data_IF_191629183217
#
_entry.id   IF_191629183217
#
_cell.length_a   1.000
_cell.length_b   1.000
_cell.length_c   1.000
_cell.angle_alpha   90.00
_cell.angle_beta   90.00
_cell.angle_gamma   90.00
#
_symmetry.space_group_name_H-M   'P 1'
#
loop_
_entity.id
_entity.type
_entity.pdbx_description
1 polymer ?
#
# COMPACT_ATOMS: atom_id res chain seq x y z
N UNK A 1 2.08 4.40 -9.76
CA UNK A 1 3.09 5.37 -9.80
C UNK A 1 2.37 7.14 -10.17
N UNK A 2 1.79 6.84 -11.11
CA UNK A 2 1.21 8.02 -12.58
C UNK A 2 0.12 8.56 -11.46
N UNK A 3 -0.87 7.97 -11.50
CA UNK A 3 -2.16 8.60 -10.50
C UNK A 3 -1.73 8.58 -9.15
N UNK A 4 -0.76 8.37 -8.53
CA UNK A 4 0.15 8.86 -7.11
C UNK A 4 0.23 10.23 -7.40
N UNK A 5 1.75 10.53 -8.59
CA UNK A 5 2.04 11.87 -9.09
C UNK A 5 0.68 12.52 -8.66
N UNK A 6 -0.17 12.51 -9.82
CA UNK A 6 -1.32 13.48 -10.71
C UNK A 6 -2.33 13.79 -9.15
N UNK A 7 -2.12 12.98 -8.51
CA UNK A 7 -3.00 13.00 -7.12
C UNK A 7 -2.16 13.88 -6.49
N UNK A 8 -0.84 13.91 -5.89
CA UNK A 8 -0.24 15.02 -5.20
C UNK A 8 -0.02 16.06 -5.81
N UNK A 9 0.32 16.03 -6.83
CA UNK A 9 0.52 17.56 -7.72
C UNK A 9 -0.39 16.94 -9.47
N UNK A 10 -1.42 17.77 -9.69
CA UNK A 10 -2.02 17.74 -10.80
C UNK A 10 -1.64 18.61 -11.85
N UNK A 11 -0.46 18.97 -11.46
CA UNK A 11 0.37 20.56 -12.51
C UNK A 11 1.72 20.04 -12.26
N UNK A 12 2.23 18.73 -12.53
CA UNK A 12 3.86 18.53 -12.39
C UNK A 12 4.43 19.29 -13.57
N UNK A 13 5.52 20.14 -12.77
CA UNK A 13 6.39 20.79 -13.77
C UNK A 13 7.69 19.88 -14.67
N UNK A 14 7.14 19.59 -15.79
CA UNK A 14 7.98 19.00 -16.66
C UNK A 14 8.39 19.54 -17.54
N UNK A 15 9.32 18.69 -18.71
CA UNK A 15 9.65 19.23 -19.82
C UNK A 15 8.91 18.24 -21.21
N UNK A 16 8.57 17.32 -20.62
CA UNK A 16 7.71 16.28 -20.93
C UNK A 16 6.34 15.94 -20.31
N UNK A 17 5.66 14.80 -20.31
CA UNK A 17 4.23 14.36 -20.13
C UNK A 17 4.37 13.72 -18.44
N UNK A 18 3.31 13.71 -17.87
CA UNK A 18 3.92 12.47 -16.31
C UNK A 18 3.95 11.08 -16.81
N UNK A 19 3.36 10.86 -18.04
CA UNK A 19 3.07 9.78 -18.67
C UNK A 19 4.51 9.20 -19.28
N UNK A 20 5.04 9.71 -19.86
CA UNK A 20 6.41 9.59 -20.36
C UNK A 20 7.59 9.66 -19.34
N UNK A 21 7.37 10.90 -18.22
CA UNK A 21 8.65 10.59 -16.88
C UNK A 21 8.44 8.77 -16.13
N UNK A 22 7.26 8.67 -16.06
CA UNK A 22 6.68 7.20 -15.48
C UNK A 22 7.42 6.19 -16.15
N UNK A 23 6.96 5.98 -17.73
CA UNK A 23 7.31 5.56 -18.91
C UNK A 23 8.85 4.86 -18.49
N UNK A 24 9.56 6.37 -18.71
CA UNK A 24 10.87 6.46 -19.10
C UNK A 24 11.60 5.68 -17.76
N UNK A 25 11.18 5.79 -16.46
CA UNK A 25 11.87 5.40 -15.13
C UNK A 25 12.15 4.18 -15.10
N UNK A 26 10.63 3.31 -15.97
CA UNK A 26 10.82 2.15 -15.62
C UNK A 26 11.34 1.49 -16.80
N UNK A 27 11.37 1.68 -18.04
CA UNK A 27 12.16 1.53 -18.89
C UNK A 27 13.40 1.18 -18.97
N UNK A 28 14.16 2.56 -18.31
CA UNK A 28 15.66 2.70 -17.60
C UNK A 28 16.04 1.99 -16.54
N UNK A 29 15.03 1.77 -15.64
CA UNK A 29 15.49 1.03 -14.29
C UNK A 29 15.40 -0.39 -14.49
N UNK A 30 14.65 -1.08 -15.46
CA UNK A 30 14.44 -2.02 -15.52
C UNK A 30 15.64 -2.78 -16.74
N UNK A 31 15.92 -1.58 -17.32
CA UNK A 31 17.54 -2.07 -18.11
C UNK A 31 18.56 -2.45 -17.33
N UNK A 32 19.02 -1.76 -16.11
CA UNK A 32 20.13 -1.69 -15.28
C UNK A 32 19.73 -2.49 -14.16
N UNK A 33 18.66 -3.42 -13.57
CA UNK A 33 18.63 -3.70 -13.05
C UNK A 33 17.88 -3.28 -11.52
N UNK A 34 17.44 -2.09 -11.73
CA UNK A 34 17.01 -1.57 -10.52
C UNK A 34 15.39 -1.11 -10.64
N UNK A 35 15.20 -1.05 -9.28
CA UNK A 35 13.88 -1.05 -8.79
C UNK A 35 13.07 0.22 -8.98
N UNK A 36 12.10 0.49 -10.43
CA UNK A 36 11.63 1.45 -11.10
C UNK A 36 10.37 1.90 -10.06
N UNK A 37 9.99 1.80 -9.56
CA UNK A 37 9.09 2.39 -8.19
C UNK A 37 9.37 2.85 -7.47
N UNK A 38 10.59 2.13 -6.60
CA UNK A 38 11.42 2.84 -5.67
C UNK A 38 12.47 4.41 -6.16
N UNK A 39 13.00 4.28 -7.44
CA UNK A 39 13.82 4.94 -7.73
C UNK A 39 12.71 6.28 -8.65
N UNK A 40 11.60 6.16 -8.77
CA UNK A 40 10.40 7.04 -9.41
C UNK A 40 10.15 7.77 -7.82
N UNK A 41 9.58 6.85 -6.64
CA UNK A 41 9.79 7.41 -5.53
C UNK A 41 10.52 8.13 -4.68
N UNK A 42 11.91 8.66 -5.40
CA UNK A 42 12.94 8.65 -4.46
C UNK A 42 12.67 10.48 -5.58
N UNK A 43 12.56 10.33 -6.73
CA UNK A 43 12.54 11.50 -7.47
C UNK A 43 11.18 12.20 -7.08
N UNK A 44 9.89 11.86 -6.61
CA UNK A 44 8.70 12.30 -6.02
C UNK A 44 9.52 12.69 -5.12
N UNK A 45 10.02 12.50 -3.94
CA UNK A 45 10.85 12.79 -2.73
C UNK A 45 11.54 14.61 -2.90
N UNK A 46 12.70 14.47 -3.88
CA UNK A 46 14.01 14.98 -3.92
C UNK A 46 13.07 16.54 -5.10
N UNK A 47 12.29 15.83 -5.43
CA UNK A 47 11.73 17.47 -6.60
C UNK A 47 10.05 17.87 -5.81
N UNK A 48 9.83 17.40 -4.82
CA UNK A 48 8.60 17.49 -4.49
C UNK A 48 7.07 17.41 -4.57
N UNK A 49 7.07 16.11 -5.87
CA UNK A 49 6.66 15.69 -6.53
C UNK A 49 6.31 16.58 -8.07
N UNK A 50 7.62 17.20 -8.43
CA UNK A 50 7.75 17.97 -9.80
C UNK A 50 6.96 19.34 -9.04
N UNK A 51 6.94 19.78 -7.95
CA UNK A 51 6.56 21.30 -7.52
C UNK A 51 7.58 22.28 -7.64
N UNK A 52 8.92 21.65 -7.71
CA UNK A 52 9.85 21.83 -7.34
C UNK A 52 9.84 23.54 -6.05
N UNK A 53 11.00 23.78 -5.73
CA UNK A 53 10.78 25.15 -4.93
C UNK A 53 12.54 24.78 -4.50
N UNK A 54 13.27 24.24 -4.70
CA UNK A 54 14.46 24.19 -3.93
C UNK A 54 15.24 25.09 -5.34
N UNK A 55 17.13 24.38 -5.41
CA UNK A 55 18.03 25.28 -6.35
C UNK A 55 18.21 24.78 -7.46
N UNK A 56 17.42 23.68 -7.58
CA UNK A 56 17.35 22.54 -8.62
C UNK A 56 15.76 23.11 -9.56
N UNK A 57 16.17 23.53 -10.58
CA UNK A 57 14.87 24.32 -11.98
C UNK A 57 14.07 23.12 -13.01
N UNK A 58 12.95 23.03 -13.47
CA UNK A 58 12.24 21.98 -13.35
C UNK A 58 12.42 21.85 -14.83
N UNK A 59 13.33 22.70 -15.57
CA UNK A 59 14.17 22.60 -17.29
C UNK A 59 15.12 21.81 -16.87
N UNK A 60 15.74 21.45 -15.93
CA UNK A 60 17.20 20.88 -15.57
C UNK A 60 17.04 19.05 -16.02
N UNK A 61 15.65 18.66 -15.79
CA UNK A 61 15.70 17.68 -15.87
C UNK A 61 16.55 17.06 -14.80
N UNK A 62 16.53 17.34 -14.02
CA UNK A 62 17.61 16.87 -13.13
C UNK A 62 16.44 16.74 -11.60
N UNK A 63 16.26 15.18 -11.70
CA UNK A 63 15.50 14.83 -10.39
C UNK A 63 15.39 13.86 -9.41
N UNK A 64 16.95 14.01 -9.16
CA UNK A 64 17.46 13.59 -7.82
C UNK A 64 18.36 14.54 -7.05
N UNK A 65 18.64 16.07 -7.39
CA UNK A 65 19.71 16.87 -6.97
C UNK A 65 21.17 16.74 -7.71
N UNK A 66 21.38 16.10 -8.53
CA UNK A 66 22.80 15.98 -8.49
C UNK A 66 23.18 17.07 -9.29
N UNK A 67 24.53 17.34 -8.36
CA UNK A 67 25.25 18.50 -8.11
C UNK A 67 24.83 20.00 -7.68
N UNK A 68 23.58 19.49 -6.97
CA UNK A 68 23.13 20.92 -6.07
C UNK A 68 23.64 20.53 -5.06
N UNK A 69 24.41 21.33 -4.04
CA UNK A 69 25.27 21.42 -3.05
C UNK A 69 24.85 22.27 -2.24
N UNK A 70 23.30 22.85 -2.22
CA UNK A 70 23.06 24.48 -1.28
C UNK A 70 23.36 25.29 -1.83
N UNK A 71 23.32 26.29 -1.31
CA UNK A 71 23.53 27.85 -0.90
C UNK A 71 23.31 28.61 -2.69
N UNK A 72 22.47 28.25 -3.35
CA UNK A 72 21.79 28.75 -4.68
C UNK A 72 22.53 27.78 -5.49
N UNK A 73 23.83 26.42 -5.20
CA UNK A 73 24.33 25.85 -6.77
C UNK A 73 23.27 25.23 -7.66
N UNK A 74 22.45 25.42 -8.83
CA UNK A 74 21.61 24.92 -9.42
C UNK A 74 21.68 23.60 -9.97
N UNK A 75 23.27 22.53 -9.40
CA UNK A 75 23.01 21.10 -9.87
C UNK A 75 23.00 21.24 -11.54
N UNK A 76 22.96 19.88 -11.97
CA UNK A 76 23.17 19.84 -13.04
C UNK A 76 22.52 19.62 -13.95
N UNK A 77 22.32 19.49 -15.31
CA UNK A 77 21.38 19.76 -16.33
C UNK A 77 21.23 18.89 -17.78
N UNK A 78 20.16 17.94 -17.49
CA UNK A 78 20.38 17.14 -19.01
C UNK A 78 18.98 17.53 -19.86
N UNK A 79 19.32 17.30 -20.73
CA UNK A 79 18.67 17.20 -22.01
C UNK A 79 17.21 17.19 -22.40
N UNK A 80 17.22 16.20 -21.61
CA UNK A 80 15.34 15.81 -21.92
C UNK A 80 15.07 14.50 -20.19
N UNK A 81 13.97 14.35 -20.32
CA UNK A 81 13.44 13.57 -19.56
C UNK A 81 14.20 11.77 -19.20
N UNK A 82 14.70 11.52 -20.65
CA UNK A 82 15.04 10.32 -20.75
C UNK A 82 16.52 10.32 -20.25
N UNK A 83 17.35 11.39 -20.43
CA UNK A 83 18.76 11.25 -19.68
C UNK A 83 18.71 11.56 -18.29
N UNK A 84 17.56 12.54 -17.76
CA UNK A 84 17.81 12.97 -16.39
C UNK A 84 17.14 11.93 -15.46
N UNK A 85 16.74 11.04 -15.97
CA UNK A 85 16.41 9.80 -15.60
C UNK A 85 17.01 8.76 -15.08
N UNK A 86 17.97 8.37 -16.72
CA UNK A 86 19.19 7.24 -17.10
C UNK A 86 20.12 7.96 -15.78
N UNK A 87 20.35 9.28 -15.93
CA UNK A 87 21.58 9.74 -14.83
C UNK A 87 20.88 9.59 -13.65
N UNK A 88 19.75 9.48 -13.09
CA UNK A 88 19.53 9.47 -11.57
C UNK A 88 19.80 8.13 -11.52
N UNK A 89 19.33 6.79 -12.01
CA UNK A 89 19.52 5.37 -12.50
C UNK A 89 21.17 5.16 -11.94
N UNK A 90 21.93 5.50 -13.16
CA UNK A 90 23.05 5.38 -12.86
C UNK A 90 23.99 6.33 -11.45
N UNK A 91 23.53 6.85 -11.05
CA UNK A 91 23.65 7.43 -9.74
C UNK A 91 23.46 6.34 -8.64
N UNK A 92 22.51 5.60 -8.53
CA UNK A 92 21.85 4.88 -7.88
C UNK A 92 22.31 3.45 -8.02
N UNK A 93 22.99 3.10 -8.96
CA UNK A 93 23.59 2.32 -9.57
C UNK A 93 25.73 2.38 -9.05
N UNK A 94 25.95 3.53 -8.95
CA UNK A 94 27.37 3.78 -8.37
C UNK A 94 27.25 3.32 -7.07
N UNK A 95 26.26 3.16 -6.19
CA UNK A 95 26.01 2.71 -4.40
C UNK A 95 25.78 1.21 -4.52
N UNK A 96 24.44 0.73 -5.62
CA UNK A 96 24.80 -0.60 -4.86
C UNK A 96 25.04 -1.75 -5.66
N UNK A 97 25.97 -1.28 -6.93
CA UNK A 97 27.42 -2.60 -7.50
C UNK A 97 28.28 -1.75 -7.96
N UNK A 98 29.29 -3.00 -8.28
CA UNK A 98 30.73 -2.89 -8.51
C UNK A 98 30.28 -2.77 -10.68
N UNK A 99 29.40 -3.32 -10.89
CA UNK A 99 29.36 -3.50 -12.68
C UNK A 99 28.97 -2.31 -12.88
N UNK A 100 29.64 -1.91 -14.22
CA UNK A 100 28.92 -0.64 -14.81
C UNK A 100 27.67 -0.42 -15.05
N UNK A 101 27.53 0.24 -15.90
CA UNK A 101 25.80 0.56 -16.31
C UNK A 101 25.96 -0.35 -17.75
N UNK A 102 25.47 -0.50 -18.11
CA UNK A 102 24.54 -1.11 -19.45
C UNK A 102 24.69 -0.27 -20.49
N UNK A 103 24.16 1.02 -20.76
CA UNK A 103 23.97 1.69 -21.35
C UNK A 103 25.06 2.92 -21.39
N UNK A 104 25.33 3.62 -22.43
CA UNK A 104 26.95 4.57 -21.59
C UNK A 104 26.47 5.85 -20.43
N UNK A 105 26.87 5.63 -19.58
CA UNK A 105 27.32 6.69 -18.32
C UNK A 105 26.91 8.41 -19.26
N UNK A 106 25.84 8.47 -18.36
CA UNK A 106 25.57 10.12 -18.39
C UNK A 106 25.31 10.61 -17.44
N UNK A 107 25.57 9.98 -16.21
CA UNK A 107 25.93 10.47 -14.71
C UNK A 107 27.14 11.42 -14.61
N UNK A 108 27.18 12.44 -14.62
CA UNK A 108 29.12 12.66 -14.36
C UNK A 108 29.47 12.74 -13.39
N UNK A 109 28.88 12.38 -12.24
CA UNK A 109 29.10 11.65 -11.04
C UNK A 109 29.49 10.27 -10.88
N UNK A 110 29.07 9.34 -11.45
CA UNK A 110 29.63 8.09 -11.11
C UNK A 110 30.72 7.52 -10.93
N UNK A 111 31.57 7.87 -12.39
CA UNK A 111 32.98 7.97 -11.57
C UNK A 111 33.48 8.30 -10.59
N UNK A 112 33.11 9.40 -10.36
CA UNK A 112 33.37 10.14 -8.93
C UNK A 112 33.01 9.86 -7.69
N UNK A 113 32.15 8.96 -7.66
CA UNK A 113 31.57 7.98 -6.46
C UNK A 113 32.73 7.01 -6.00
N UNK A 114 32.87 6.17 -8.11
CA UNK A 114 33.93 5.26 -7.73
C UNK A 114 35.37 5.42 -7.18
N UNK A 115 35.88 6.75 -7.46
CA UNK A 115 37.56 6.88 -7.04
C UNK A 115 36.90 7.88 -5.83
N UNK A 116 36.49 8.32 -5.36
CA UNK A 116 36.67 9.34 -4.25
C UNK A 116 35.88 8.39 -3.15
N UNK A 117 34.88 7.63 -3.15
CA UNK A 117 33.98 6.79 -2.44
C UNK A 117 34.02 5.79 -2.07
N UNK A 118 35.11 4.49 -2.32
CA UNK A 118 35.80 3.27 -2.38
C UNK A 118 34.77 2.66 -1.51
N UNK A 119 34.83 3.20 -0.10
CA UNK A 119 33.74 2.99 0.99
C UNK A 119 32.55 2.80 0.99
N UNK A 120 31.65 3.53 -0.15
CA UNK A 120 29.74 3.30 -0.45
C UNK A 120 29.95 2.31 -1.90
N UNK A 121 31.10 2.78 -2.93
CA UNK A 121 30.75 2.68 -4.25
C UNK A 121 30.26 1.27 -4.15
N UNK A 122 29.19 0.72 -4.79
CA UNK A 122 28.85 -0.65 -5.06
C UNK A 122 28.94 -1.31 -3.47
N UNK A 123 28.52 -0.80 -3.17
CA UNK A 123 27.80 -1.45 -0.80
C UNK A 123 26.92 -1.35 -0.36
N UNK A 124 25.90 -0.14 -1.04
CA UNK A 124 24.58 0.47 -0.74
C UNK A 124 23.28 -1.03 -1.38
N UNK A 125 23.21 -2.24 -0.58
CA UNK A 125 22.38 -2.81 -1.50
C UNK A 125 21.09 -2.49 -1.06
N UNK A 126 20.49 -1.72 0.04
CA UNK A 126 18.99 -1.80 0.67
C UNK A 126 18.67 -0.03 0.65
N UNK A 127 17.71 -0.04 0.15
CA UNK A 127 17.29 1.38 -0.08
C UNK A 127 17.59 2.20 1.50
N UNK A 128 17.37 2.11 2.43
CA UNK A 128 17.55 2.59 4.05
C UNK A 128 19.39 2.28 4.27
N UNK A 129 20.22 1.93 3.40
CA UNK A 129 21.79 2.13 3.37
C UNK A 129 21.80 3.33 2.80
N UNK A 130 20.97 4.27 1.96
CA UNK A 130 21.32 5.81 1.54
C UNK A 130 21.10 6.67 2.58
N UNK A 131 20.58 6.05 3.87
CA UNK A 131 20.14 7.04 5.61
C UNK A 131 21.64 8.14 5.74
N UNK A 132 21.92 8.83 6.00
CA UNK A 132 23.18 9.59 5.90
C UNK A 132 24.50 9.77 5.38
N UNK A 133 23.85 8.92 4.01
CA UNK A 133 24.78 8.91 2.61
C UNK A 133 24.08 9.91 1.49
N UNK A 134 22.92 9.76 0.59
CA UNK A 134 22.45 10.32 0.07
C UNK A 134 22.01 11.78 0.49
N UNK A 135 21.37 11.73 1.77
CA UNK A 135 20.76 13.10 2.56
C UNK A 135 21.27 12.99 3.82
N UNK A 136 22.07 14.37 4.05
CA UNK A 136 22.95 14.47 5.29
C UNK A 136 21.94 15.67 6.53
N UNK A 137 21.54 15.09 7.37
CA UNK A 137 21.64 13.84 8.28
C UNK A 137 20.36 13.34 7.64
N UNK A 138 19.69 13.06 6.86
CA UNK A 138 18.61 12.08 6.86
C UNK A 138 18.25 10.72 7.24
N UNK A 139 18.35 11.13 8.53
CA UNK A 139 18.31 9.53 9.28
C UNK A 139 17.21 8.20 9.04
N UNK A 140 16.10 8.81 8.35
CA UNK A 140 15.23 8.04 7.81
C UNK A 140 14.74 8.00 6.13
N UNK A 141 15.69 8.86 5.48
CA UNK A 141 15.66 8.66 4.27
C UNK A 141 14.92 7.39 3.15
N UNK A 142 15.50 6.93 3.74
CA UNK A 142 15.25 5.58 2.51
C UNK A 142 14.16 4.76 2.95
N UNK A 143 13.81 4.71 4.26
CA UNK A 143 12.47 4.70 4.75
C UNK A 143 11.00 5.44 4.15
N UNK A 144 11.73 6.87 3.95
CA UNK A 144 10.33 8.07 3.59
C UNK A 144 10.37 7.87 2.04
N UNK A 145 11.71 7.01 1.04
CA UNK A 145 11.32 6.34 -0.33
C UNK A 145 10.30 5.28 -0.34
N UNK A 146 10.51 4.65 0.66
CA UNK A 146 9.77 3.12 1.03
C UNK A 146 8.38 3.48 1.14
N UNK A 147 7.98 4.04 2.17
CA UNK A 147 6.69 4.67 2.15
C UNK A 147 5.73 5.35 1.17
N UNK A 148 6.52 6.43 0.37
CA UNK A 148 6.03 6.66 -0.80
C UNK A 148 6.00 5.71 -2.00
N UNK A 149 6.39 4.95 -1.79
CA UNK A 149 6.35 3.87 -2.90
C UNK A 149 4.95 3.36 -2.75
N UNK A 150 4.97 2.56 -1.64
CA UNK A 150 3.80 1.84 -0.66
C UNK A 150 2.68 2.57 -1.03
N UNK A 151 2.33 3.65 -0.42
CA UNK A 151 1.37 5.17 -0.82
C UNK A 151 1.44 4.34 -2.41
N UNK A 152 2.09 4.99 -3.56
CA UNK A 152 1.94 5.11 -4.95
C UNK A 152 1.38 3.64 -5.28
N UNK A 153 1.48 2.47 -4.19
CA UNK A 153 1.04 1.12 -5.24
C UNK A 153 -0.55 0.78 -4.76
N UNK A 154 -1.22 1.51 -3.56
CA UNK A 154 -2.16 1.79 -3.16
C UNK A 154 -3.14 2.44 -4.30
N UNK A 155 -4.00 1.94 -5.02
CA UNK A 155 -5.17 2.42 -5.75
C UNK A 155 -5.90 3.22 -4.83
N UNK A 156 -6.30 4.08 -5.70
CA UNK A 156 -7.90 5.23 -4.50
C UNK A 156 -8.94 4.90 -5.82
N UNK A 157 -10.10 5.83 -5.21
CA UNK A 157 -11.58 5.36 -6.37
C UNK A 157 -11.15 6.98 -6.94
N UNK A 158 -10.03 7.86 -7.60
CA UNK A 158 -9.59 8.93 -8.36
C UNK A 158 -9.64 8.60 -9.64
N UNK A 159 -9.87 9.14 -10.52
CA UNK A 159 -10.13 9.26 -12.32
C UNK A 159 -8.81 8.99 -12.84
N UNK A 160 -7.75 9.36 -11.79
CA UNK A 160 -6.26 9.27 -12.36
C UNK A 160 -6.37 7.92 -12.20
N UNK A 161 -6.49 7.35 -11.18
CA UNK A 161 -6.39 5.99 -10.77
C UNK A 161 -6.81 4.58 -11.74
N UNK A 162 -8.39 5.49 -12.15
CA UNK A 162 -8.84 4.67 -13.35
C UNK A 162 -8.55 4.45 -14.74
N UNK A 163 -7.76 5.93 -14.52
CA UNK A 163 -7.30 6.28 -16.47
C UNK A 163 -5.98 5.62 -16.28
N UNK A 164 -5.06 5.12 -15.13
CA UNK A 164 -4.14 4.64 -15.18
C UNK A 164 -4.17 3.15 -15.29
N UNK A 165 -5.09 2.66 -14.82
CA UNK A 165 -5.60 1.24 -14.55
C UNK A 165 -5.80 0.76 -16.17
N UNK A 166 -6.80 1.26 -16.49
CA UNK A 166 -7.54 1.22 -18.09
C UNK A 166 -5.94 1.77 -19.35
N UNK A 167 -5.39 2.04 -19.00
CA UNK A 167 -3.99 2.72 -20.48
C UNK A 167 -3.40 1.11 -19.44
N UNK A 168 -2.83 0.86 -18.25
CA UNK A 168 -2.13 -0.41 -18.37
C UNK A 168 -2.72 -1.78 -18.91
N UNK A 169 -4.00 -2.06 -18.69
CA UNK A 169 -4.56 -3.15 -19.37
C UNK A 169 -4.54 -2.88 -20.75
N UNK A 170 -4.86 -1.88 -21.37
CA UNK A 170 -4.37 -1.58 -23.18
C UNK A 170 -3.61 -1.84 -23.34
N UNK A 171 -2.19 -1.91 -22.52
CA UNK A 171 -0.93 -1.34 -22.91
C UNK A 171 0.00 -3.37 -23.17
N UNK A 172 -0.35 -3.90 -21.84
CA UNK A 172 -0.34 -4.99 -21.31
C UNK A 172 -0.94 -6.39 -21.15
N UNK A 173 -2.30 -6.13 -21.01
CA UNK A 173 -3.31 -7.06 -20.50
C UNK A 173 -3.60 -7.97 -19.57
N UNK A 174 -2.45 -8.13 -18.63
CA UNK A 174 -2.06 -8.66 -17.89
C UNK A 174 -2.81 -8.60 -16.69
N UNK A 175 -2.21 -9.64 -15.19
CA UNK A 175 -3.49 -9.73 -14.09
C UNK A 175 -2.91 -8.54 -13.31
N UNK A 176 -1.92 -7.92 -13.48
CA UNK A 176 -2.12 -6.68 -12.69
C UNK A 176 -2.68 -5.45 -12.67
N UNK A 177 -2.79 -5.49 -14.38
CA UNK A 177 -3.82 -4.28 -14.50
C UNK A 177 -5.36 -4.17 -14.50
N UNK A 178 -5.64 -5.92 -14.22
CA UNK A 178 -7.27 -6.00 -13.73
C UNK A 178 -6.83 -5.83 -12.31
N UNK A 179 -6.68 -6.57 -11.17
CA UNK A 179 -6.27 -6.20 -10.17
C UNK A 179 -6.16 -4.77 -9.42
N UNK A 180 -5.32 -4.35 -10.53
CA UNK A 180 -5.56 -2.49 -9.64
C UNK A 180 -6.94 -1.86 -9.92
N UNK A 181 -7.31 -2.15 -11.38
CA UNK A 181 -8.52 -1.75 -11.57
C UNK A 181 -9.83 -2.37 -10.66
N UNK A 182 -9.50 -3.06 -10.11
CA UNK A 182 -10.41 -3.86 -9.66
C UNK A 182 -10.67 -3.52 -7.99
N UNK A 183 -9.36 -3.00 -7.59
CA UNK A 183 -9.25 -2.28 -6.35
C UNK A 183 -9.60 -0.55 -6.57
N UNK A 184 -9.29 -0.28 -7.68
CA UNK A 184 -10.48 0.92 -7.94
C UNK A 184 -11.92 1.37 -7.92
N UNK A 185 -12.51 0.00 -8.41
CA UNK A 185 -13.65 0.20 -8.74
C UNK A 185 -14.05 -0.58 -6.74
N UNK A 186 -13.47 -0.95 -6.05
CA UNK A 186 -14.02 -1.79 -4.80
C UNK A 186 -13.61 -0.30 -4.53
N UNK A 187 -13.17 1.04 -4.21
CA UNK A 187 -13.12 2.32 -3.67
C UNK A 187 -14.09 3.06 -3.93
N UNK A 188 -14.52 2.70 -5.26
CA UNK A 188 -15.67 3.41 -5.62
C UNK A 188 -17.26 2.95 -5.03
N UNK A 189 -17.11 1.61 -4.40
CA UNK A 189 -18.50 1.24 -4.60
C UNK A 189 -18.87 0.13 -5.76
N UNK A 190 -18.24 0.19 -6.75
CA UNK A 190 -18.45 0.07 -7.91
C UNK A 190 -18.18 -1.83 -7.93
N UNK A 191 -18.75 -2.62 -7.76
CA UNK A 191 -19.00 -4.23 -6.90
C UNK A 191 -19.09 -4.96 -8.12
N UNK A 192 -19.71 -4.71 -8.77
CA UNK A 192 -19.94 -5.51 -9.80
C UNK A 192 -18.57 -5.29 -11.04
N UNK A 193 -18.00 -4.50 -11.05
CA UNK A 193 -17.31 -4.14 -11.94
C UNK A 193 -15.81 -4.19 -11.10
N UNK A 194 -15.65 -4.60 -10.01
CA UNK A 194 -14.79 -4.70 -9.45
C UNK A 194 -14.63 -6.48 -9.28
N UNK A 195 -15.61 -7.20 -9.21
CA UNK A 195 -15.78 -8.75 -9.39
C UNK A 195 -15.37 -9.24 -11.04
N UNK A 196 -15.39 -8.55 -12.11
CA UNK A 196 -15.18 -8.68 -13.33
C UNK A 196 -14.11 -8.67 -13.30
N UNK A 197 -12.93 -7.53 -13.15
CA UNK A 197 -12.15 -7.47 -13.03
C UNK A 197 -11.02 -8.41 -12.24
N UNK A 198 -11.47 -8.16 -11.36
CA UNK A 198 -10.61 -9.93 -10.20
C UNK A 198 -10.88 -11.01 -10.99
N UNK A 199 -12.07 -11.38 -11.33
CA UNK A 199 -12.49 -12.82 -12.01
C UNK A 199 -11.52 -12.53 -13.55
N UNK A 200 -11.33 -12.17 -14.09
CA UNK A 200 -10.65 -11.34 -15.19
C UNK A 200 -8.89 -11.69 -14.93
N UNK A 201 -8.89 -11.11 -13.74
CA UNK A 201 -7.17 -11.29 -13.17
C UNK A 201 -6.99 -12.69 -12.79
N UNK A 202 -7.91 -13.29 -12.11
CA UNK A 202 -7.40 -14.72 -11.57
C UNK A 202 -7.17 -15.67 -12.59
N UNK A 203 -8.53 -15.40 -13.99
CA UNK A 203 -8.26 -16.38 -15.27
C UNK A 203 -6.68 -16.07 -15.69
N UNK A 204 -6.06 -14.64 -16.02
CA UNK A 204 -5.19 -14.79 -16.45
C UNK A 204 -3.42 -15.09 -15.58
N UNK A 205 -3.86 -15.31 -13.95
CA UNK A 205 -2.71 -15.86 -13.77
C UNK A 205 -3.54 -16.18 -11.67
N UNK A 206 -3.05 -17.43 -12.07
CA UNK A 206 -4.07 -18.49 -10.79
C UNK A 206 -3.02 -18.44 -9.69
N UNK A 207 -1.80 -18.26 -9.58
CA UNK A 207 -0.98 -17.89 -8.29
C UNK A 207 -1.30 -17.06 -7.93
N UNK A 208 -1.46 -15.98 -8.71
CA UNK A 208 -1.65 -14.36 -7.40
C UNK A 208 -3.00 -14.66 -6.59
N UNK A 209 -2.75 -14.07 -5.49
CA UNK A 209 -3.64 -14.22 -4.50
C UNK A 209 -4.48 -12.76 -4.13
N UNK A 210 -4.41 -12.21 -4.42
CA UNK A 210 -4.89 -10.91 -4.69
C UNK A 210 -6.61 -10.56 -4.68
N UNK A 211 -6.60 -11.27 -6.35
CA UNK A 211 -7.82 -11.48 -7.18
C UNK A 211 -8.67 -12.67 -6.15
N UNK A 212 -8.43 -13.30 -5.54
CA UNK A 212 -9.56 -14.20 -4.24
C UNK A 212 -9.83 -13.49 -2.98
N UNK A 213 -9.02 -12.58 -3.21
CA UNK A 213 -9.21 -11.27 -1.73
C UNK A 213 -10.24 -10.73 -2.46
N UNK A 214 -10.04 -10.04 -3.65
CA UNK A 214 -10.79 -8.78 -4.00
C UNK A 214 -12.37 -9.43 -4.23
N UNK A 215 -12.35 -10.33 -4.81
CA UNK A 215 -13.54 -11.59 -5.32
C UNK A 215 -14.42 -11.47 -3.72
N UNK A 216 -13.69 -11.65 -2.42
CA UNK A 216 -14.31 -11.89 -1.54
C UNK A 216 -15.00 -10.61 -0.71
N UNK A 217 -14.10 -9.14 -0.92
CA UNK A 217 -14.28 -8.08 -0.57
C UNK A 217 -15.46 -6.87 -1.25
N UNK A 218 -15.42 -7.63 -2.68
CA UNK A 218 -16.40 -7.06 -3.66
C UNK A 218 -17.90 -7.74 -2.96
N UNK A 219 -17.61 -9.09 -3.28
CA UNK A 219 -19.26 -9.66 -2.67
C UNK A 219 -19.57 -8.79 -1.25
N UNK A 220 -19.03 -8.84 -0.19
CA UNK A 220 -19.00 -8.24 0.86
C UNK A 220 -19.90 -6.58 1.03
N UNK A 221 -19.26 -6.35 0.09
CA UNK A 221 -19.66 -5.03 -0.25
C UNK A 221 -20.83 -4.58 -0.80
N UNK A 222 -21.05 -5.61 -1.70
CA UNK A 222 -21.98 -5.77 -2.49
C UNK A 222 -23.72 -6.45 -1.70
N UNK A 223 -23.42 -6.84 -0.46
CA UNK A 223 -24.03 -7.10 0.65
C UNK A 223 -24.46 -9.05 0.34
N UNK A 224 -23.96 -9.31 -0.36
CA UNK A 224 -24.05 -11.00 -1.52
C UNK A 224 -23.12 -11.65 -0.28
N UNK A 225 -23.70 -12.03 0.78
CA UNK A 225 -22.96 -12.14 2.24
C UNK A 225 -22.66 -14.34 2.07
N UNK A 226 -23.75 -14.70 1.55
CA UNK A 226 -23.15 -15.87 1.21
C UNK A 226 -22.26 -16.02 0.38
N UNK A 227 -22.09 -15.51 -0.70
CA UNK A 227 -21.36 -15.47 -1.76
C UNK A 227 -19.88 -15.27 -1.36
N UNK A 228 -19.64 -13.98 -0.82
CA UNK A 228 -18.39 -13.40 0.18
C UNK A 228 -17.89 -14.43 1.18
N UNK A 229 -18.93 -15.21 1.80
CA UNK A 229 -18.29 -16.53 3.29
C UNK A 229 -17.39 -17.16 1.93
N UNK A 230 -18.00 -17.56 1.00
CA UNK A 230 -17.67 -18.76 0.18
C UNK A 230 -16.12 -18.08 -0.12
N UNK A 231 -16.11 -16.93 -1.12
CA UNK A 231 -14.68 -16.60 -0.95
C UNK A 231 -13.87 -16.71 -0.24
N UNK A 232 -14.19 -16.06 0.72
CA UNK A 232 -13.36 -15.70 1.95
C UNK A 232 -12.87 -17.09 2.48
N UNK A 233 -13.67 -18.49 2.49
CA UNK A 233 -13.62 -20.01 2.58
C UNK A 233 -12.49 -20.27 1.65
N UNK A 234 -11.95 -19.93 0.23
CA UNK A 234 -11.38 -19.96 -0.77
C UNK A 234 -10.24 -19.14 -0.42
N UNK A 235 -9.93 -18.17 -0.06
CA UNK A 235 -8.98 -17.29 -0.09
C UNK A 235 -8.38 -17.46 1.38
N UNK A 236 -8.73 -18.10 2.30
CA UNK A 236 -8.25 -18.45 3.50
C UNK A 236 -7.75 -19.89 3.73
N UNK A 237 -7.90 -20.69 2.71
CA UNK A 237 -6.98 -21.71 2.15
C UNK A 237 -5.17 -21.32 1.76
N UNK A 238 -5.91 -20.63 0.77
CA UNK A 238 -4.71 -19.84 0.26
C UNK A 238 -3.87 -19.35 1.25
N UNK A 239 -4.06 -18.39 1.78
CA UNK A 239 -3.53 -17.26 2.90
C UNK A 239 -4.34 -17.53 4.67
N UNK A 240 -4.28 -18.45 5.05
CA UNK A 240 -5.20 -18.97 6.36
C UNK A 240 -4.09 -17.94 7.60
N UNK A 241 -3.43 -17.28 7.64
CA UNK A 241 -3.08 -16.12 8.18
C UNK A 241 -2.68 -14.58 8.17
N UNK A 242 -3.81 -14.36 6.88
CA UNK A 242 -3.95 -12.95 6.89
C UNK A 242 -4.73 -12.59 7.91
N UNK A 243 -4.58 -11.76 9.00
CA UNK A 243 -5.29 -11.25 10.04
C UNK A 243 -6.32 -10.51 9.31
N UNK A 244 -6.90 -9.82 8.51
CA UNK A 244 -7.80 -8.74 8.24
C UNK A 244 -8.46 -9.61 7.26
N UNK A 245 -8.07 -10.51 6.33
CA UNK A 245 -8.97 -11.55 5.87
C UNK A 245 -10.27 -12.09 7.16
N UNK A 246 -9.36 -12.72 8.02
CA UNK A 246 -10.03 -13.37 8.70
C UNK A 246 -11.08 -12.60 9.86
N UNK A 247 -10.64 -11.45 10.05
CA UNK A 247 -11.38 -10.22 10.23
C UNK A 247 -12.77 -10.49 10.03
N UNK A 248 -12.37 -9.66 8.47
CA UNK A 248 -13.31 -9.41 7.63
C UNK A 248 -14.86 -11.21 7.43
N UNK A 249 -13.72 -11.86 7.70
CA UNK A 249 -14.09 -13.13 7.71
C UNK A 249 -15.54 -13.61 8.69
N UNK A 250 -14.75 -13.01 9.83
CA UNK A 250 -15.46 -13.29 10.71
C UNK A 250 -17.23 -12.12 11.09
N UNK A 251 -16.86 -10.52 10.35
CA UNK A 251 -17.75 -10.14 9.69
C UNK A 251 -19.07 -10.43 8.94
N UNK A 252 -18.77 -10.95 8.09
CA UNK A 252 -19.78 -11.75 7.18
C UNK A 252 -20.28 -12.87 8.39
N UNK A 253 -19.33 -13.71 8.80
CA UNK A 253 -20.24 -14.52 9.53
C UNK A 253 -21.11 -14.09 10.23
N UNK A 254 -20.75 -13.23 11.35
CA UNK A 254 -22.16 -12.28 11.70
C UNK A 254 -22.86 -11.98 10.76
N UNK A 255 -22.88 -11.18 9.78
CA UNK A 255 -24.40 -10.78 8.64
C UNK A 255 -24.90 -12.08 8.56
N UNK A 256 -24.68 -13.34 8.19
CA UNK A 256 -24.98 -14.77 8.13
C UNK A 256 -25.95 -15.29 9.39
N UNK A 257 -25.80 -14.27 10.58
CA UNK A 257 -26.34 -15.07 11.83
C UNK A 257 -25.24 -16.45 12.01
N UNK A 258 -24.21 -16.56 12.17
CA UNK A 258 -23.25 -17.93 12.44
C UNK A 258 -22.36 -16.82 13.50
N UNK A 259 -22.63 -16.63 14.84
CA UNK A 259 -21.80 -15.70 15.74
C UNK A 259 -20.89 -16.53 16.63
N UNK A 260 -21.43 -17.88 16.11
CA UNK A 260 -20.00 -19.30 16.86
C UNK A 260 -18.84 -19.01 16.19
N UNK A 261 -18.87 -19.46 14.89
CA UNK A 261 -18.12 -19.65 13.88
C UNK A 261 -17.58 -18.45 13.63
N UNK A 262 -18.22 -16.86 14.02
CA UNK A 262 -17.55 -15.86 13.98
C UNK A 262 -16.85 -15.54 15.17
N UNK A 263 -17.07 -15.59 16.39
CA UNK A 263 -16.00 -15.68 16.97
C UNK A 263 -14.48 -16.72 16.76
N UNK A 264 -14.86 -17.83 16.21
CA UNK A 264 -13.93 -18.64 15.94
C UNK A 264 -12.65 -18.02 14.95
N UNK A 265 -13.21 -17.54 13.80
CA UNK A 265 -12.89 -16.64 13.22
C UNK A 265 -11.75 -15.19 13.37
N UNK A 266 -12.58 -14.92 14.74
CA UNK A 266 -12.46 -13.04 15.27
C UNK A 266 -11.07 -13.32 16.26
N UNK A 267 -11.21 -14.75 16.76
CA UNK A 267 -10.37 -15.50 17.76
C UNK A 267 -8.82 -15.32 17.00
N UNK A 268 -8.92 -16.52 15.80
CA UNK A 268 -7.97 -16.21 14.99
C UNK A 268 -7.22 -14.75 14.14
N UNK A 269 -7.94 -14.24 14.25
CA UNK A 269 -7.76 -12.98 13.63
C UNK A 269 -6.61 -11.99 14.70
N UNK A 270 -7.23 -12.23 15.86
CA UNK A 270 -6.58 -11.35 17.39
C UNK A 270 -5.35 -11.98 17.30
N UNK A 271 -5.12 -13.38 17.69
CA UNK A 271 -3.76 -13.79 17.58
C UNK A 271 -2.92 -13.53 16.52
N UNK A 272 -3.25 -13.58 15.42
CA UNK A 272 -2.20 -12.90 14.41
C UNK A 272 -2.21 -11.03 14.33
N UNK A 273 -2.49 -10.51 14.59
CA UNK A 273 -2.89 -8.64 14.89
C UNK A 273 -3.38 -8.45 16.28
N UNK A 274 -2.80 -8.55 17.29
CA UNK A 274 -3.43 -8.41 18.36
C UNK A 274 -3.49 -6.94 19.12
N UNK A 275 -2.83 -6.22 17.66
CA UNK A 275 -3.50 -4.46 17.68
C UNK A 275 -4.51 -3.90 17.82
N UNK A 276 -5.19 -4.79 16.52
CA UNK A 276 -6.32 -4.38 15.86
C UNK A 276 -7.74 -4.76 16.88
N UNK A 277 -7.78 -3.69 17.74
CA UNK A 277 -9.01 -3.06 18.32
C UNK A 277 -10.37 -3.05 17.78
N UNK A 278 -10.33 -3.45 16.49
CA UNK A 278 -12.08 -3.87 15.52
C UNK A 278 -11.73 -5.11 15.58
N UNK A 279 -10.89 -5.91 16.23
CA UNK A 279 -11.18 -7.55 15.87
C UNK A 279 -11.98 -7.95 17.01
N UNK A 280 -11.29 -7.05 18.35
CA UNK A 280 -11.89 -7.19 20.05
C UNK A 280 -13.43 -6.54 19.71
N UNK A 281 -13.59 -5.62 19.28
CA UNK A 281 -14.66 -5.39 18.89
C UNK A 281 -16.23 -6.39 18.41
N UNK A 282 -15.97 -6.93 17.11
CA UNK A 282 -16.50 -7.68 16.36
C UNK A 282 -16.44 -9.04 17.26
N UNK A 283 -15.32 -9.16 18.06
CA UNK A 283 -15.45 -10.82 19.26
C UNK A 283 -16.75 -10.95 19.85
N UNK A 284 -16.38 -9.23 20.55
CA UNK A 284 -17.26 -9.13 21.44
C UNK A 284 -18.65 -9.15 21.05
N UNK A 285 -19.24 -8.76 20.17
CA UNK A 285 -20.40 -8.81 19.64
C UNK A 285 -20.92 -10.38 19.07
N UNK A 286 -20.00 -11.22 18.72
CA UNK A 286 -20.41 -12.56 18.22
C UNK A 286 -20.38 -13.29 19.82
N UNK A 287 -19.88 -13.00 20.79
CA UNK A 287 -19.68 -13.71 22.59
C UNK A 287 -21.01 -13.14 22.70
N UNK A 288 -21.58 -11.78 22.70
CA UNK A 288 -22.68 -11.35 22.87
C UNK A 288 -24.29 -12.36 22.14
N UNK A 289 -23.95 -12.52 20.62
CA UNK A 289 -25.08 -12.92 20.27
C UNK A 289 -25.26 -14.48 20.75
N UNK A 290 -23.78 -15.53 21.62
CA UNK A 290 -24.16 -16.99 21.70
C UNK A 290 -24.32 -16.39 23.38
N UNK A 291 -24.04 -15.57 24.05
CA UNK A 291 -24.49 -15.26 25.30
C UNK A 291 -23.45 -15.79 26.06
N UNK A 292 -22.44 -15.71 26.04
CA UNK A 292 -20.76 -15.63 26.38
C UNK A 292 -20.73 -14.29 26.89
N UNK A 293 -21.37 -13.58 28.19
CA UNK A 293 -21.45 -12.46 28.55
C UNK A 293 -20.14 -12.14 29.12
N UNK A 294 -19.28 -13.06 29.71
CA UNK A 294 -18.29 -13.44 30.48
C UNK A 294 -17.16 -12.96 29.41
N UNK A 295 -16.96 -13.84 28.20
CA UNK A 295 -16.15 -13.69 27.44
C UNK A 295 -16.02 -12.58 26.99
N UNK A 296 -17.32 -11.88 26.51
CA UNK A 296 -17.04 -10.69 26.06
C UNK A 296 -16.46 -9.43 26.66
N UNK A 297 -17.29 -9.65 28.22
CA UNK A 297 -16.80 -8.48 28.82
C UNK A 297 -14.85 -8.45 28.97
N UNK A 298 -14.04 -9.31 28.94
CA UNK A 298 -12.92 -9.37 29.03
C UNK A 298 -12.40 -9.25 27.26
N UNK A 299 -12.80 -9.74 26.86
CA UNK A 299 -12.82 -9.19 24.95
C UNK A 299 -12.66 -7.75 24.83
N UNK A 300 -13.60 -7.05 25.37
CA UNK A 300 -13.72 -5.55 25.61
C UNK A 300 -12.92 -4.97 26.07
N UNK A 301 -12.58 -5.43 27.52
CA UNK A 301 -11.75 -5.13 28.69
C UNK A 301 -10.18 -5.03 27.51
N UNK A 302 -9.90 -6.32 26.88
CA UNK A 302 -8.81 -6.20 26.54
C UNK A 302 -8.25 -4.99 24.97
N UNK A 303 -9.56 -4.91 24.87
CA UNK A 303 -9.74 -4.16 23.40
C UNK A 303 -9.71 -2.64 23.67
N UNK A 304 -10.17 -2.37 25.04
CA UNK A 304 -10.39 -0.98 25.87
C UNK A 304 -8.21 -0.18 25.94
N UNK A 305 -7.73 -1.58 26.57
CA UNK A 305 -6.40 -1.16 26.71
C UNK A 305 -5.65 -1.23 25.69
N UNK A 306 -5.91 -1.58 24.55
CA UNK A 306 -5.17 -1.20 23.14
C UNK A 306 -5.69 -0.22 22.63
N UNK A 307 -6.98 0.42 22.31
CA UNK A 307 -7.61 1.52 21.91
C UNK A 307 -8.73 2.19 23.09
N UNK A 308 -8.63 3.52 23.94
CA UNK A 308 -9.45 3.58 25.16
C UNK A 308 -10.45 4.14 24.32
N UNK A 309 -10.01 4.99 23.44
CA UNK A 309 -10.95 5.68 22.64
C UNK A 309 -11.97 5.40 21.32
N UNK A 310 -11.97 3.72 21.12
CA UNK A 310 -12.59 3.13 20.43
C UNK A 310 -14.19 3.34 20.36
N UNK A 311 -14.78 3.78 19.55
CA UNK A 311 -15.90 4.06 19.62
C UNK A 311 -16.69 2.54 19.60
N UNK A 312 -16.57 1.71 18.75
CA UNK A 312 -17.27 0.52 19.07
C UNK A 312 -17.45 -0.60 19.87
N UNK A 313 -15.69 -0.09 20.80
CA UNK A 313 -16.10 -0.61 21.72
C UNK A 313 -16.77 -0.24 23.39
N UNK A 314 -16.78 1.38 23.12
CA UNK A 314 -17.33 1.69 23.78
C UNK A 314 -18.80 1.10 24.01
N UNK A 315 -19.19 1.52 22.59
CA UNK A 315 -21.02 1.15 22.83
C UNK A 315 -20.91 -0.29 22.64
N UNK A 316 -20.54 -1.08 22.30
CA UNK A 316 -20.30 -2.53 22.61
C UNK A 316 -20.47 -3.16 24.33
N UNK A 317 -19.56 -2.25 25.29
CA UNK A 317 -19.75 -2.36 26.40
C UNK A 317 -21.05 -2.25 27.04
N UNK A 318 -21.55 -0.99 26.51
CA UNK A 318 -22.68 -0.48 26.58
C UNK A 318 -23.68 -1.32 26.42
N UNK A 319 -23.74 -1.81 25.64
CA UNK A 319 -24.78 -2.85 24.74
C UNK A 319 -24.60 -4.17 25.52
N UNK A 320 -23.59 -4.41 26.37
CA UNK A 320 -23.28 -5.85 27.19
C UNK A 320 -24.05 -5.47 28.30
N UNK A 321 -23.68 -4.11 28.79
CA UNK A 321 -24.23 -3.88 30.43
C UNK A 321 -25.99 -3.84 30.39
N UNK A 322 -26.61 -3.70 29.08
CA UNK A 322 -27.99 -3.22 29.27
C UNK A 322 -28.15 -5.41 29.18
N UNK A 323 -28.13 -5.91 27.95
CA UNK A 323 -27.67 -7.70 28.12
C UNK A 323 -27.61 -7.72 29.53
N UNK A 324 -26.76 -7.49 30.75
CA UNK A 324 -27.02 -8.03 31.68
C UNK A 324 -28.03 -7.78 32.88
N UNK A 325 -28.57 -6.23 32.50
CA UNK A 325 -29.40 -6.35 33.54
C UNK A 325 -30.85 -7.13 32.58
N UNK A 326 -31.29 -7.32 32.07
CA UNK A 326 -32.27 -7.99 31.12
C UNK A 326 -32.28 -9.26 31.59
N UNK A 327 -30.91 -9.77 31.67
CA UNK A 327 -30.79 -11.35 32.67
C UNK A 327 -30.58 -11.49 33.75
N UNK A 328 -30.69 -9.99 34.66
CA UNK A 328 -30.84 -10.00 36.05
C UNK A 328 -32.48 -9.86 36.43
N UNK A 329 -33.11 -9.15 35.78
CA UNK A 329 -34.38 -8.50 35.53
C UNK A 329 -35.62 -9.65 35.68
N UNK A 330 -35.29 -10.61 34.63
CA UNK A 330 -35.61 -12.14 34.74
C UNK A 330 -35.51 -13.25 35.53
N UNK A 331 -34.52 -13.03 36.09
CA UNK A 331 -33.98 -14.03 37.04
C UNK A 331 -35.04 -13.66 38.55
N UNK A 332 -35.30 -12.39 38.61
CA UNK A 332 -35.84 -11.74 39.92
C UNK A 332 -37.52 -12.14 39.73
N UNK A 333 -38.27 -12.11 38.48
CA UNK A 333 -39.42 -12.16 38.23
C UNK A 333 -39.84 -13.97 37.94
N UNK A 334 -39.20 -14.36 37.74
CA UNK A 334 -39.23 -16.33 38.09
C UNK A 334 -38.69 -16.29 39.40
N UNK A 335 -38.45 -15.73 40.77
CA UNK A 335 -38.53 -16.02 41.98
C UNK A 335 -39.83 -15.31 42.79
#
# INVERSE_FOLDING_TARGET
MLAYLLRRNPKPKLTGTPEELVHTYYEEAEHEGVRPDLALAQAFKETGFFAYGGDVDWKQNNFCGLGATGNGAKGLSFPDIRTGARAHIQHLLAYSRKERPTKPVVDPRYDLIRTNRPDIYGRLTHWTDLNGVWAVPGKNYGQEIIVIRDRARQPDGSDASLHAANAHIMQAGDAEGYIYRGLVYLHRSAYVEALDDFTAAQKRNTKRTEPYLGIALAHAGAGNIKEARRAYEVYLKIAPDDAAALHNYGLVLLAENNPAKAAAALRDAIRRAPTNANSYSALAVALIRIKDYTGAWNTLADGAAIAPANTDILINQILLQACLKDVGDKKHKKK
#
